data_IF_375409082946
#
_entry.id   IF_375409082946
#
_cell.length_a   1.000
_cell.length_b   1.000
_cell.length_c   1.000
_cell.angle_alpha   90.00
_cell.angle_beta   90.00
_cell.angle_gamma   90.00
#
_symmetry.space_group_name_H-M   'P 1'
#
loop_
_entity.id
_entity.type
_entity.pdbx_description
1 polymer ?
#
# COMPACT_ATOMS: atom_id res chain seq x y z
N UNK A 1 12.34 -4.58 -60.22
CA UNK A 1 12.22 -3.76 -58.70
C UNK A 1 12.14 -5.04 -57.35
N UNK A 2 13.38 -5.39 -57.66
CA UNK A 2 14.04 -6.55 -56.62
C UNK A 2 15.05 -6.58 -56.16
N UNK A 3 15.62 -5.42 -55.80
CA UNK A 3 17.42 -5.42 -55.52
C UNK A 3 17.26 -5.04 -54.03
N UNK A 4 16.54 -4.55 -53.33
CA UNK A 4 16.83 -3.93 -51.85
C UNK A 4 16.80 -4.95 -51.13
N UNK A 5 16.19 -6.52 -51.35
CA UNK A 5 16.59 -7.51 -50.33
C UNK A 5 17.40 -8.90 -50.61
N UNK A 6 18.84 -8.45 -51.65
CA UNK A 6 19.16 -9.29 -51.98
C UNK A 6 20.45 -9.44 -51.01
N UNK A 7 20.54 -11.11 -50.13
CA UNK A 7 21.56 -10.99 -49.58
C UNK A 7 23.04 -10.70 -49.69
N UNK A 8 23.49 -11.14 -50.98
CA UNK A 8 24.80 -10.79 -51.51
C UNK A 8 25.28 -9.54 -51.86
N UNK A 9 24.30 -8.55 -51.94
CA UNK A 9 24.91 -6.69 -51.50
C UNK A 9 25.08 -6.30 -50.42
N UNK A 10 26.05 -5.51 -50.31
CA UNK A 10 26.11 -4.63 -48.84
C UNK A 10 24.89 -4.12 -48.60
N UNK A 11 24.24 -3.68 -49.31
CA UNK A 11 23.11 -3.09 -48.50
C UNK A 11 21.92 -3.70 -48.07
N UNK A 12 21.99 -5.02 -49.02
CA UNK A 12 20.65 -6.46 -48.33
C UNK A 12 21.56 -6.83 -46.74
N UNK A 13 22.55 -6.63 -47.05
CA UNK A 13 23.00 -7.54 -45.25
C UNK A 13 23.08 -6.09 -43.96
N UNK A 14 22.87 -5.08 -44.77
CA UNK A 14 23.20 -3.76 -43.50
C UNK A 14 20.98 -4.35 -43.27
N UNK A 15 20.71 -3.69 -44.31
CA UNK A 15 19.12 -3.96 -44.10
C UNK A 15 18.35 -5.43 -42.96
N UNK A 16 19.34 -6.04 -43.44
CA UNK A 16 18.81 -7.74 -43.19
C UNK A 16 19.10 -7.40 -40.98
N UNK A 17 20.23 -6.91 -41.35
CA UNK A 17 20.75 -6.67 -40.29
C UNK A 17 20.00 -6.10 -39.24
N UNK A 18 19.53 -4.95 -39.81
CA UNK A 18 18.55 -3.73 -38.96
C UNK A 18 17.58 -4.28 -38.20
N UNK A 19 17.08 -5.00 -39.64
CA UNK A 19 15.95 -5.55 -39.70
C UNK A 19 15.31 -6.70 -38.32
N UNK A 20 16.33 -7.70 -38.40
CA UNK A 20 16.52 -8.53 -37.39
C UNK A 20 16.78 -8.18 -35.92
N UNK A 21 17.98 -6.89 -35.81
CA UNK A 21 17.93 -5.98 -34.84
C UNK A 21 16.25 -5.45 -34.16
N UNK A 22 15.91 -4.93 -34.80
CA UNK A 22 14.08 -4.51 -34.67
C UNK A 22 13.90 -5.48 -33.89
N UNK A 23 13.46 -6.69 -35.12
CA UNK A 23 12.87 -8.03 -34.85
C UNK A 23 12.90 -8.56 -33.07
N UNK A 24 14.69 -8.48 -32.51
CA UNK A 24 15.09 -9.62 -31.67
C UNK A 24 14.41 -7.89 -30.24
N UNK A 25 14.85 -6.88 -30.29
CA UNK A 25 13.87 -5.93 -29.40
C UNK A 25 12.61 -6.20 -29.21
N UNK A 26 11.89 -5.82 -30.39
CA UNK A 26 10.64 -5.99 -30.15
C UNK A 26 10.18 -7.69 -29.27
N UNK A 27 10.75 -8.61 -29.54
CA UNK A 27 10.49 -9.52 -28.67
C UNK A 27 11.33 -9.75 -26.89
N UNK A 28 12.01 -8.86 -26.77
CA UNK A 28 12.67 -9.10 -25.93
C UNK A 28 11.58 -7.72 -25.29
N UNK A 29 11.16 -6.99 -25.53
CA UNK A 29 10.11 -5.72 -24.72
C UNK A 29 8.81 -6.54 -24.31
N UNK A 30 8.54 -7.25 -25.48
CA UNK A 30 7.42 -8.38 -24.62
C UNK A 30 7.32 -9.37 -23.82
N UNK A 31 8.37 -10.04 -24.21
CA UNK A 31 8.76 -11.18 -22.57
C UNK A 31 8.70 -9.98 -21.39
N UNK A 32 9.48 -9.38 -21.62
CA UNK A 32 10.00 -8.34 -20.17
C UNK A 32 8.52 -7.49 -19.92
N UNK A 33 7.24 -7.27 -21.02
CA UNK A 33 6.10 -6.54 -20.51
C UNK A 33 4.67 -8.04 -19.99
N UNK A 34 5.44 -9.42 -20.14
CA UNK A 34 4.66 -10.33 -20.04
C UNK A 34 4.96 -10.99 -18.52
N UNK A 35 6.58 -10.94 -18.38
CA UNK A 35 6.87 -11.27 -16.79
C UNK A 35 6.76 -10.27 -16.17
N UNK A 36 6.76 -8.86 -16.40
CA UNK A 36 6.22 -7.36 -15.68
C UNK A 36 4.70 -8.08 -15.38
N UNK A 37 3.84 -8.52 -16.32
CA UNK A 37 2.58 -8.83 -16.15
C UNK A 37 1.92 -9.57 -15.55
N UNK A 38 2.79 -11.06 -15.56
CA UNK A 38 2.68 -12.18 -14.40
C UNK A 38 3.27 -11.98 -13.12
N UNK A 39 4.09 -11.27 -12.99
CA UNK A 39 4.33 -10.58 -11.57
C UNK A 39 3.70 -9.94 -10.24
N UNK A 40 2.52 -9.52 -11.19
CA UNK A 40 1.45 -8.32 -10.54
C UNK A 40 0.66 -8.85 -9.31
N UNK A 41 0.12 -10.43 -9.97
CA UNK A 41 -0.52 -10.34 -8.32
C UNK A 41 -0.03 -11.14 -7.22
N UNK A 42 1.74 -11.30 -7.87
CA UNK A 42 2.62 -12.04 -6.58
C UNK A 42 3.15 -10.60 -5.78
N UNK A 43 3.32 -9.28 -6.32
CA UNK A 43 3.52 -7.96 -5.95
C UNK A 43 2.52 -7.72 -4.81
N UNK A 44 0.85 -8.13 -5.41
CA UNK A 44 -0.02 -7.41 -4.46
C UNK A 44 -0.77 -7.67 -3.61
N UNK A 45 -0.07 -9.59 -3.40
CA UNK A 45 -0.50 -10.44 -2.98
C UNK A 45 1.11 -10.12 -1.45
N UNK A 46 1.91 -10.10 -1.37
CA UNK A 46 3.23 -9.59 -0.89
C UNK A 46 2.68 -8.42 -0.33
N UNK A 47 2.52 -7.51 -0.57
CA UNK A 47 2.45 -5.85 -0.24
C UNK A 47 1.24 -6.14 0.76
N UNK A 48 -0.10 -6.68 0.20
CA UNK A 48 -0.89 -7.13 0.97
C UNK A 48 -1.08 -7.99 2.64
N UNK A 49 0.00 -8.55 2.43
CA UNK A 49 0.79 -9.30 3.66
C UNK A 49 1.25 -8.41 4.56
N UNK A 50 2.37 -7.64 4.10
CA UNK A 50 3.45 -6.63 4.95
C UNK A 50 2.35 -5.24 5.29
N UNK A 51 0.88 -5.12 4.49
CA UNK A 51 0.19 -3.97 4.95
C UNK A 51 -0.46 -4.31 6.27
N UNK A 52 -1.28 -5.89 5.85
CA UNK A 52 -2.02 -6.37 7.15
C UNK A 52 -1.43 -6.12 8.04
N UNK A 53 0.29 -6.78 8.43
CA UNK A 53 0.73 -6.88 9.33
C UNK A 53 1.24 -5.63 9.99
N UNK A 54 1.29 -5.06 9.21
CA UNK A 54 1.60 -2.94 9.84
C UNK A 54 0.26 -2.89 10.62
N UNK A 55 -0.97 -2.94 10.18
CA UNK A 55 -2.21 -3.08 10.77
C UNK A 55 -2.67 -3.19 12.05
N UNK A 56 -2.14 -4.84 11.80
CA UNK A 56 -2.52 -5.77 13.60
C UNK A 56 -1.35 -5.41 14.18
N UNK A 57 -0.03 -4.56 14.05
CA UNK A 57 1.13 -4.62 14.96
C UNK A 57 0.05 -3.80 16.57
N UNK A 58 -0.73 -4.10 16.82
CA UNK A 58 -1.15 -2.90 18.05
C UNK A 58 -0.82 -1.77 17.90
N UNK A 59 -0.53 -0.61 17.13
CA UNK A 59 -0.42 0.32 17.02
C UNK A 59 -1.99 0.77 16.68
N UNK A 60 -2.05 2.40 17.25
CA UNK A 60 -2.79 3.49 16.56
C UNK A 60 -2.10 3.90 15.62
N UNK A 61 -2.91 4.55 14.23
CA UNK A 61 -2.75 4.95 13.62
C UNK A 61 -3.22 6.57 13.57
N UNK A 62 -2.52 7.66 13.43
CA UNK A 62 -2.66 8.75 12.82
C UNK A 62 -3.11 9.27 11.86
N UNK A 63 -4.95 9.39 11.83
CA UNK A 63 -5.30 9.28 10.13
C UNK A 63 -5.98 10.98 10.01
N UNK A 64 -5.15 11.58 8.76
CA UNK A 64 -5.15 12.81 8.58
C UNK A 64 -6.72 12.61 7.39
N UNK A 65 -7.23 12.94 7.93
CA UNK A 65 -9.00 12.57 7.05
C UNK A 65 -8.94 13.97 5.98
N UNK A 66 -8.68 15.16 6.67
CA UNK A 66 -8.85 16.36 6.01
C UNK A 66 -7.86 17.13 6.06
N UNK A 67 -6.42 16.84 4.85
CA UNK A 67 -5.44 17.43 4.72
C UNK A 67 -5.30 18.88 4.75
N UNK A 68 -6.87 19.00 3.68
CA UNK A 68 -6.75 20.80 3.52
C UNK A 68 -6.61 21.40 4.74
N UNK A 69 -6.88 21.00 5.67
CA UNK A 69 -7.55 21.71 7.27
C UNK A 69 -6.75 21.14 8.21
N UNK A 70 -5.48 20.46 7.72
CA UNK A 70 -4.69 19.89 9.22
C UNK A 70 -5.64 19.11 9.65
N UNK A 71 -7.39 18.18 10.23
CA UNK A 71 -7.64 17.41 9.98
C UNK A 71 -7.46 16.04 11.03
N UNK A 72 -7.07 15.86 11.65
CA UNK A 72 -7.06 14.35 11.67
C UNK A 72 -7.66 13.52 13.40
N UNK A 73 -7.29 12.59 13.46
CA UNK A 73 -8.26 11.33 14.75
C UNK A 73 -7.02 10.23 14.71
N UNK A 74 -7.19 9.66 15.58
CA UNK A 74 -6.66 8.32 16.02
C UNK A 74 -7.63 7.32 15.34
N UNK A 75 -7.40 6.32 14.54
CA UNK A 75 -7.63 4.85 13.87
C UNK A 75 -7.01 4.04 14.91
N UNK A 76 -7.63 2.73 15.15
CA UNK A 76 -6.77 1.34 15.40
C UNK A 76 -7.58 0.53 14.56
N UNK A 77 -6.75 -0.59 13.92
CA UNK A 77 -7.58 -1.40 13.11
C UNK A 77 -7.77 -2.94 14.07
N UNK A 78 -8.84 -3.41 14.05
CA UNK A 78 -9.19 -5.13 14.87
C UNK A 78 -9.09 -6.20 13.86
N UNK A 79 -8.43 -7.55 14.38
CA UNK A 79 -7.80 -8.40 13.50
C UNK A 79 -9.32 -8.86 12.64
N UNK A 80 -10.41 -9.02 13.07
CA UNK A 80 -11.80 -8.86 12.75
C UNK A 80 -12.35 -8.46 11.47
N UNK A 81 -11.96 -7.39 11.59
CA UNK A 81 -11.93 -6.52 10.21
C UNK A 81 -12.66 -5.16 10.49
N UNK A 82 -13.08 -5.23 11.98
CA UNK A 82 -13.50 -4.29 12.41
C UNK A 82 -12.93 -2.59 12.64
N UNK A 83 -12.88 -1.64 12.55
CA UNK A 83 -12.25 -0.48 13.19
C UNK A 83 -12.46 -0.53 14.68
N UNK A 84 -11.81 -0.02 15.53
CA UNK A 84 -11.33 -0.03 16.80
C UNK A 84 -12.13 1.52 17.12
N UNK A 85 -11.21 2.60 18.11
CA UNK A 85 -10.67 3.62 17.87
C UNK A 85 -10.82 4.17 16.58
N UNK A 86 -11.85 5.23 16.46
CA UNK A 86 -11.78 6.35 15.61
C UNK A 86 -12.92 6.02 14.58
N UNK A 87 -13.68 4.27 14.76
CA UNK A 87 -14.78 3.92 13.98
C UNK A 87 -15.68 5.55 14.15
N UNK A 88 -16.57 5.23 12.91
CA UNK A 88 -17.68 6.16 12.91
C UNK A 88 -18.65 5.95 11.48
N UNK A 89 -19.18 6.48 10.99
CA UNK A 89 -20.54 5.82 9.58
C UNK A 89 -19.78 5.64 8.77
N UNK A 90 -18.49 6.33 7.98
CA UNK A 90 -18.11 6.31 7.00
C UNK A 90 -16.74 5.47 7.53
N UNK A 91 -16.08 4.83 8.40
CA UNK A 91 -14.99 4.00 8.73
C UNK A 91 -15.54 3.22 9.90
N UNK A 92 -16.00 1.75 9.07
CA UNK A 92 -16.74 1.01 10.38
C UNK A 92 -15.95 0.14 10.50
N UNK A 93 -15.48 -0.95 9.21
CA UNK A 93 -14.85 -2.21 8.49
C UNK A 93 -13.82 -1.90 7.71
N UNK A 94 -12.71 -2.66 7.67
CA UNK A 94 -11.95 -2.67 6.53
C UNK A 94 -11.20 -4.16 6.27
N UNK A 95 -10.86 -4.18 5.21
CA UNK A 95 -10.40 -5.54 4.11
C UNK A 95 -8.87 -5.11 3.72
N UNK A 96 -8.04 -6.21 3.72
CA UNK A 96 -6.89 -5.70 2.09
C UNK A 96 -7.66 -6.60 1.23
N UNK A 97 -7.72 -6.07 0.12
CA UNK A 97 -8.27 -6.18 -1.32
C UNK A 97 -6.93 -5.89 -2.38
N UNK A 98 -6.60 -6.84 -3.11
CA UNK A 98 -5.36 -6.09 -4.17
C UNK A 98 -4.26 -5.54 -3.54
N UNK A 99 -3.92 -5.67 -2.66
CA UNK A 99 -2.48 -5.25 -1.73
C UNK A 99 -2.82 -3.22 -1.10
N UNK A 100 -4.01 -3.38 -1.54
CA UNK A 100 -4.83 -2.19 -0.76
C UNK A 100 -5.46 -2.38 0.60
N UNK A 101 -5.21 -1.30 1.28
CA UNK A 101 -6.71 -1.07 2.62
C UNK A 101 -7.69 -0.39 1.80
N UNK A 102 -8.79 -1.31 2.10
CA UNK A 102 -10.09 -0.71 1.88
C UNK A 102 -10.87 -0.55 3.29
N UNK A 103 -11.35 0.91 3.32
CA UNK A 103 -12.22 1.30 4.61
C UNK A 103 -13.54 1.17 4.21
N UNK A 104 -14.24 0.63 4.87
CA UNK A 104 -15.96 0.61 4.31
C UNK A 104 -17.23 1.42 5.37
N UNK A 105 -17.71 2.00 4.68
CA UNK A 105 -18.60 2.66 6.21
C UNK A 105 -19.63 1.43 6.44
N UNK A 106 -20.74 2.29 7.25
CA UNK A 106 -21.68 1.21 8.11
C UNK A 106 -22.37 0.95 7.44
N UNK A 107 -22.84 1.41 5.94
CA UNK A 107 -23.66 0.73 5.37
C UNK A 107 -22.98 -0.49 4.47
N UNK A 108 -21.93 -0.47 4.76
CA UNK A 108 -21.06 -1.67 3.25
C UNK A 108 -20.62 -1.17 2.00
N UNK A 109 -20.68 0.30 1.91
CA UNK A 109 -20.08 0.38 0.77
C UNK A 109 -18.49 0.91 0.64
N UNK A 110 -17.57 0.85 -0.45
CA UNK A 110 -16.64 1.39 0.19
C UNK A 110 -16.37 3.07 0.08
N UNK A 111 -16.10 3.01 1.30
CA UNK A 111 -15.67 4.74 1.75
C UNK A 111 -14.04 5.53 1.17
N UNK A 112 -13.28 4.55 1.51
CA UNK A 112 -11.90 4.73 1.23
C UNK A 112 -10.97 3.59 0.76
N UNK A 113 -10.06 4.14 -0.22
CA UNK A 113 -8.80 3.16 -0.14
C UNK A 113 -7.04 3.71 -0.17
N UNK A 114 -6.75 2.60 0.68
CA UNK A 114 -5.30 3.46 0.79
C UNK A 114 -4.16 1.94 0.37
N UNK A 115 -2.87 2.46 0.00
CA UNK A 115 -1.58 2.29 0.30
C UNK A 115 -0.53 2.87 0.76
N UNK A 116 0.33 1.20 0.72
CA UNK A 116 1.78 1.95 1.61
C UNK A 116 2.52 2.63 0.36
N UNK A 117 2.89 3.99 0.46
CA UNK A 117 4.07 4.07 0.33
C UNK A 117 5.57 3.62 0.73
N UNK A 118 6.27 3.16 0.27
CA UNK A 118 7.48 2.51 0.57
C UNK A 118 8.35 3.72 0.65
N UNK A 119 8.56 4.58 -0.06
CA UNK A 119 9.54 5.64 0.61
C UNK A 119 9.22 6.68 1.66
N UNK A 120 7.94 6.80 1.85
CA UNK A 120 8.10 7.55 3.20
C UNK A 120 7.24 6.49 4.38
N UNK A 121 6.94 5.49 3.98
CA UNK A 121 6.28 4.13 4.71
C UNK A 121 4.85 5.20 5.45
N UNK A 122 4.53 6.35 4.44
CA UNK A 122 3.30 6.50 4.76
C UNK A 122 2.02 5.48 4.09
N UNK A 123 0.65 5.47 5.15
CA UNK A 123 -0.46 4.76 4.25
C UNK A 123 -1.13 5.99 3.29
N UNK A 124 -1.48 6.07 2.23
CA UNK A 124 -1.66 6.67 1.37
C UNK A 124 -2.74 6.73 0.34
N UNK A 125 -3.70 7.71 0.36
CA UNK A 125 -5.14 7.56 0.40
C UNK A 125 -4.89 7.20 -1.79
N UNK A 126 -5.58 6.40 -2.23
CA UNK A 126 -5.42 5.76 -3.51
C UNK A 126 -5.96 7.02 -4.67
N UNK A 127 -6.69 7.85 -4.11
CA UNK A 127 -7.52 9.01 -5.49
C UNK A 127 -8.18 8.27 -6.26
N UNK A 128 -8.83 7.21 -6.38
CA UNK A 128 -10.18 6.72 -6.87
C UNK A 128 -10.88 7.61 -7.18
N UNK A 129 -11.71 7.69 -8.37
CA UNK A 129 -12.96 8.03 -7.98
C UNK A 129 -14.00 7.16 -7.73
N UNK A 130 -13.81 5.65 -7.33
CA UNK A 130 -14.93 5.35 -7.00
C UNK A 130 -15.17 5.36 -5.36
N UNK A 131 -14.22 6.45 -4.63
CA UNK A 131 -14.20 6.48 -3.49
C UNK A 131 -14.71 7.68 -2.92
N UNK A 132 -15.80 7.77 -2.11
CA UNK A 132 -16.51 9.21 -1.51
C UNK A 132 -16.02 10.33 -0.85
N UNK A 133 -14.17 9.42 -0.26
CA UNK A 133 -13.71 10.28 0.79
C UNK A 133 -12.74 11.21 -0.08
N UNK A 134 -12.51 12.10 0.60
CA UNK A 134 -11.61 13.43 0.22
C UNK A 134 -10.16 12.73 -0.02
N UNK A 135 -9.72 13.24 -1.42
CA UNK A 135 -8.82 13.25 -1.65
C UNK A 135 -7.76 13.46 -1.03
N UNK A 136 -6.10 12.79 -0.81
CA UNK A 136 -5.08 13.44 -0.25
C UNK A 136 -4.58 12.98 0.98
N UNK A 137 -5.79 12.00 1.90
CA UNK A 137 -5.95 11.51 3.28
C UNK A 137 -4.72 10.46 3.24
N UNK A 138 -4.14 10.79 4.57
CA UNK A 138 -3.56 9.20 5.04
C UNK A 138 -3.00 9.04 5.87
N UNK A 139 -2.35 7.75 6.35
CA UNK A 139 -2.29 7.45 7.34
C UNK A 139 -0.56 7.08 8.15
N UNK A 140 0.18 7.47 9.58
CA UNK A 140 1.26 6.94 9.79
C UNK A 140 0.83 6.60 11.59
N UNK A 141 1.90 5.21 11.42
CA UNK A 141 1.53 4.82 12.88
C UNK A 141 2.21 5.63 13.79
N UNK A 142 1.18 5.84 15.00
CA UNK A 142 2.04 6.26 16.00
C UNK A 142 2.63 5.47 16.82
N UNK A 143 4.11 5.65 16.94
CA UNK A 143 5.16 4.89 17.74
C UNK A 143 4.82 5.56 19.38
N UNK A 144 3.74 4.79 19.71
CA UNK A 144 4.56 4.73 21.68
C UNK A 144 4.96 4.07 21.74
N UNK A 145 6.13 4.15 22.11
CA UNK A 145 7.17 3.26 22.73
C UNK A 145 6.74 1.86 23.58
N UNK A 146 6.69 0.87 23.83
CA UNK A 146 6.39 -0.02 24.32
C UNK A 146 6.35 0.51 25.86
N UNK A 147 5.54 0.16 26.92
CA UNK A 147 5.81 0.70 28.08
C UNK A 147 7.39 -0.42 28.37
N UNK A 148 8.43 0.17 28.89
CA UNK A 148 9.26 -0.65 29.05
C UNK A 148 8.80 -1.51 30.38
N UNK A 149 8.95 -2.32 30.98
CA UNK A 149 8.63 -3.34 31.94
C UNK A 149 8.99 -2.32 33.46
N UNK A 150 10.06 -1.44 33.38
CA UNK A 150 10.58 -0.28 34.16
C UNK A 150 9.16 0.34 34.65
N UNK A 151 8.25 1.09 34.01
CA UNK A 151 7.09 1.57 33.91
C UNK A 151 5.98 0.92 34.80
N UNK A 152 5.91 -0.46 34.86
CA UNK A 152 5.31 -1.28 35.93
C UNK A 152 5.43 -1.48 37.65
N UNK A 153 6.97 -1.03 37.57
CA UNK A 153 7.52 -1.64 38.73
C UNK A 153 7.00 -0.49 39.69
N UNK A 154 7.01 1.00 39.23
CA UNK A 154 6.80 2.17 40.43
C UNK A 154 5.74 2.23 40.90
N UNK A 155 4.51 1.46 40.16
CA UNK A 155 2.82 1.67 40.04
C UNK A 155 2.31 0.49 41.72
N UNK A 156 3.50 -0.54 42.03
CA UNK A 156 3.46 -1.36 42.87
C UNK A 156 4.17 -0.65 44.07
N UNK A 157 5.01 0.36 43.96
CA UNK A 157 5.99 0.01 45.09
C UNK A 157 4.93 1.68 45.95
N UNK A 158 4.10 2.22 45.77
CA UNK A 158 3.16 3.13 46.55
C UNK A 158 2.77 2.39 46.85
N UNK A 159 1.57 0.83 46.93
CA UNK A 159 0.46 0.87 47.64
C UNK A 159 0.91 -0.35 49.15
N UNK A 160 1.93 -0.50 49.40
CA UNK A 160 2.48 -1.00 50.56
C UNK A 160 3.19 0.24 51.41
N UNK A 161 2.35 1.11 52.32
CA UNK A 161 2.17 1.39 53.33
C UNK A 161 0.90 2.17 54.00
N UNK A 162 0.33 1.43 54.87
CA UNK A 162 -0.75 1.55 55.58
C UNK A 162 -0.01 2.09 57.06
N UNK A 163 0.25 3.19 57.18
CA UNK A 163 0.59 4.08 58.13
C UNK A 163 0.11 3.01 59.89
N UNK A 164 0.90 2.75 60.35
CA UNK A 164 1.22 3.01 62.19
C UNK A 164 0.98 4.17 62.58
#
# INVERSE_FOLDING_TARGET
MHTFLDPTTTQGIIVLQVLATIGAAAVIALIVRILWWLTLPARRWFNGKALKRILLTGRSFTFVFNPASGQAKIITFLPDGDIGEGRNSNEDTWHIRRGALEIFAHDGNLYSRFIRDKKTGLIIHTNDPDTPSTHGQFMYPNFTPWPTDADTQITSADKENPGT
#
